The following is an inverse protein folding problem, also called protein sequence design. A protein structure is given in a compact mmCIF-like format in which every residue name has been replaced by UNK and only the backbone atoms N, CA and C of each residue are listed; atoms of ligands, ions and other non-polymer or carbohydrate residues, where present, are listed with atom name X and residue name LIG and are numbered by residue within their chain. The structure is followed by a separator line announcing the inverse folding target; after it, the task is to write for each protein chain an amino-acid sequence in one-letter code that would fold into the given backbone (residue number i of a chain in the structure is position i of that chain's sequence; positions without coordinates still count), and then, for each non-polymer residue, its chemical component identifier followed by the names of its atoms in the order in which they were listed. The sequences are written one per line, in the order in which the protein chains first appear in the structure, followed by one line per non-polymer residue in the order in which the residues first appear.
data_IF_622201982317
#
_entry.id   IF_622201982317
#
_cell.length_a   1.000
_cell.length_b   1.000
_cell.length_c   1.000
_cell.angle_alpha   90.00
_cell.angle_beta   90.00
_cell.angle_gamma   90.00
#
_symmetry.space_group_name_H-M   'P 1'
#
loop_
_entity.id
_entity.type
_entity.pdbx_description
1 polymer ?
#
# COMPACT_ATOMS: atom_id res chain seq x y z
N UNK A 1 28.01 -19.67 -40.30
CA UNK A 1 27.52 -20.35 -39.12
C UNK A 1 26.53 -19.63 -38.80
N UNK A 2 25.55 -20.45 -38.10
CA UNK A 2 24.55 -19.70 -37.62
C UNK A 2 24.37 -19.83 -35.98
N UNK A 3 24.61 -18.38 -35.04
CA UNK A 3 24.45 -18.19 -33.69
C UNK A 3 23.83 -19.21 -32.81
N UNK A 4 24.72 -20.25 -31.60
CA UNK A 4 23.80 -20.48 -31.23
C UNK A 4 23.13 -20.22 -29.74
N UNK A 5 23.25 -19.14 -29.28
CA UNK A 5 22.80 -18.17 -28.47
C UNK A 5 21.49 -17.60 -29.17
N UNK A 6 21.32 -17.72 -29.96
CA UNK A 6 19.96 -17.06 -30.61
C UNK A 6 18.64 -18.26 -30.50
N UNK A 7 19.47 -18.98 -30.14
CA UNK A 7 18.01 -20.16 -30.46
C UNK A 7 17.91 -20.63 -29.17
N UNK A 8 18.92 -20.54 -28.11
CA UNK A 8 18.80 -20.47 -26.64
C UNK A 8 17.50 -19.77 -25.79
N UNK A 9 17.53 -18.28 -26.16
CA UNK A 9 17.00 -17.08 -25.52
C UNK A 9 15.96 -17.05 -26.38
N UNK A 10 15.05 -17.49 -27.54
CA UNK A 10 14.15 -17.15 -28.00
C UNK A 10 12.89 -17.89 -27.91
N UNK A 11 12.83 -18.76 -27.05
CA UNK A 11 11.18 -19.92 -27.38
C UNK A 11 11.19 -20.40 -25.57
N UNK A 12 12.10 -20.44 -24.56
CA UNK A 12 11.53 -20.71 -23.56
C UNK A 12 10.39 -20.31 -23.18
N UNK A 13 8.98 -20.54 -23.30
CA UNK A 13 8.23 -19.46 -22.46
C UNK A 13 8.28 -20.29 -20.84
N UNK A 14 8.44 -19.08 -20.54
CA UNK A 14 8.37 -18.76 -18.51
C UNK A 14 7.12 -19.27 -18.37
N UNK A 15 7.34 -20.62 -17.03
CA UNK A 15 6.08 -21.19 -16.51
C UNK A 15 5.04 -20.21 -16.53
N UNK A 16 4.30 -20.61 -16.80
CA UNK A 16 2.87 -19.82 -16.34
C UNK A 16 2.50 -19.36 -15.00
N UNK A 17 3.23 -20.22 -14.16
CA UNK A 17 3.04 -20.13 -12.88
C UNK A 17 3.67 -18.47 -12.08
N UNK A 18 4.92 -18.50 -12.75
CA UNK A 18 5.73 -17.17 -11.76
C UNK A 18 4.73 -16.29 -12.68
N UNK A 19 4.88 -16.08 -14.30
CA UNK A 19 4.23 -15.39 -14.88
C UNK A 19 3.26 -14.20 -13.71
N UNK A 20 2.22 -15.62 -13.70
CA UNK A 20 1.16 -14.92 -12.84
C UNK A 20 1.66 -14.77 -11.74
N UNK A 21 1.90 -14.89 -10.96
CA UNK A 21 2.81 -14.38 -10.13
C UNK A 21 3.23 -12.78 -9.69
N UNK A 22 3.95 -12.81 -10.63
CA UNK A 22 4.35 -11.36 -10.90
C UNK A 22 3.44 -10.61 -11.47
N UNK A 23 2.41 -11.22 -12.24
CA UNK A 23 1.00 -10.38 -12.64
C UNK A 23 0.10 -9.78 -11.80
N UNK A 24 0.09 -10.93 -10.50
CA UNK A 24 -0.57 -10.33 -9.89
C UNK A 24 -0.23 -9.57 -8.35
N UNK A 25 1.37 -9.48 -8.02
CA UNK A 25 2.74 -8.67 -7.36
C UNK A 25 2.38 -7.26 -8.47
N UNK A 26 2.51 -6.94 -9.48
CA UNK A 26 2.05 -5.84 -10.05
C UNK A 26 0.49 -5.22 -10.13
N UNK A 27 -0.05 -6.10 -10.10
CA UNK A 27 -2.04 -5.57 -9.97
C UNK A 27 -1.91 -4.67 -8.28
N UNK A 28 -1.44 -5.48 -7.29
CA UNK A 28 -1.64 -5.08 -5.95
C UNK A 28 -0.45 -3.81 -5.91
N UNK A 29 0.57 -3.44 -6.60
CA UNK A 29 1.42 -2.43 -6.25
C UNK A 29 0.72 -1.24 -7.30
N UNK A 30 0.19 -1.69 -8.22
CA UNK A 30 -0.93 -0.71 -8.85
C UNK A 30 -2.43 -0.17 -8.07
N UNK A 31 -2.97 -1.50 -7.30
CA UNK A 31 -4.23 -0.78 -6.66
C UNK A 31 -3.74 -0.24 -5.37
N UNK A 32 -2.68 -0.48 -4.74
CA UNK A 32 -2.20 0.12 -3.74
C UNK A 32 -1.76 1.69 -3.76
N UNK A 33 -1.06 2.15 -4.88
CA UNK A 33 -1.24 3.16 -5.57
C UNK A 33 -1.98 4.16 -5.85
N UNK A 34 -2.98 3.58 -6.40
CA UNK A 34 -4.44 4.21 -6.65
C UNK A 34 -5.22 4.68 -5.56
N UNK A 35 -4.96 3.38 -4.70
CA UNK A 35 -5.83 3.49 -3.38
C UNK A 35 -5.18 4.83 -2.61
N UNK A 36 -4.13 4.98 -2.68
CA UNK A 36 -2.84 6.03 -1.78
C UNK A 36 -3.53 7.33 -2.19
N UNK A 37 -3.21 7.62 -3.62
CA UNK A 37 -3.60 8.26 -4.22
C UNK A 37 -5.36 9.33 -4.31
N UNK A 38 -6.21 8.49 -4.10
CA UNK A 38 -7.15 8.46 -3.96
C UNK A 38 -7.27 9.18 -2.35
N UNK A 39 -6.82 8.43 -1.13
CA UNK A 39 -6.51 8.65 0.16
C UNK A 39 -6.09 9.80 -0.23
N UNK A 40 -5.11 10.11 -0.16
CA UNK A 40 -4.01 11.14 0.12
C UNK A 40 -4.76 12.67 -0.78
N UNK A 41 -5.50 12.39 -1.72
CA UNK A 41 -5.73 13.47 -2.44
C UNK A 41 -7.25 14.02 -2.33
N UNK A 42 -7.60 13.57 -2.12
CA UNK A 42 -9.63 12.87 -2.03
C UNK A 42 -9.92 13.26 -0.66
N UNK A 43 -9.21 12.23 0.48
CA UNK A 43 -9.58 11.90 1.63
C UNK A 43 -8.45 11.94 3.01
N UNK A 44 -7.94 13.36 2.81
CA UNK A 44 -6.57 12.89 3.61
C UNK A 44 -6.92 13.05 5.35
N UNK A 45 -8.42 13.89 5.59
CA UNK A 45 -9.06 13.71 6.63
C UNK A 45 -9.60 12.05 7.37
N UNK A 46 -9.86 10.99 6.35
CA UNK A 46 -10.34 10.20 6.46
C UNK A 46 -8.80 8.97 7.19
N UNK A 47 -7.50 9.50 6.68
CA UNK A 47 -6.28 8.75 7.33
C UNK A 47 -6.32 8.84 8.67
N UNK A 48 -6.83 10.32 9.17
CA UNK A 48 -6.97 10.28 10.26
C UNK A 48 -8.03 9.77 11.39
N UNK A 49 -9.05 9.77 11.03
CA UNK A 49 -10.23 8.73 10.99
C UNK A 49 -10.39 7.35 11.10
N UNK A 50 -9.63 6.78 9.96
CA UNK A 50 -9.87 5.42 10.41
C UNK A 50 -8.32 4.53 10.56
N UNK A 51 -7.38 5.28 10.64
CA UNK A 51 -6.16 5.34 11.68
C UNK A 51 -6.43 5.37 12.82
N UNK A 52 -7.17 6.09 13.75
CA UNK A 52 -7.69 6.55 14.90
C UNK A 52 -6.85 7.48 15.68
N UNK A 53 -5.89 8.34 14.76
CA UNK A 53 -4.86 8.75 15.60
C UNK A 53 -5.85 10.55 16.01
N UNK A 54 -7.26 10.51 15.71
CA UNK A 54 -7.54 11.39 16.27
C UNK A 54 -8.46 11.31 17.90
N UNK A 55 -8.00 10.28 18.30
CA UNK A 55 -8.76 10.37 20.00
C UNK A 55 -7.85 10.76 20.59
N UNK A 56 -7.57 11.90 20.59
CA UNK A 56 -7.01 12.83 22.05
C UNK A 56 -7.54 12.54 23.43
N UNK A 57 -6.82 11.62 23.96
CA UNK A 57 -7.75 11.38 25.66
C UNK A 57 -7.26 12.65 25.88
N UNK A 58 -8.86 13.39 26.08
CA UNK A 58 -9.33 14.80 27.01
C UNK A 58 -9.39 13.98 28.60
N UNK A 59 -7.78 14.28 29.15
CA UNK A 59 -7.95 14.25 30.28
C UNK A 59 -8.08 15.34 30.75
N UNK A 60 -9.26 15.40 31.50
CA UNK A 60 -10.15 16.25 31.93
C UNK A 60 -9.42 16.63 33.33
N UNK A 61 -8.97 17.81 33.57
CA UNK A 61 -8.03 18.07 34.98
C UNK A 61 -9.44 18.31 36.18
N UNK A 62 -9.17 16.85 36.57
CA UNK A 62 -10.15 17.21 37.95
C UNK A 62 -10.39 18.36 38.98
N UNK A 63 -11.53 19.00 38.95
CA UNK A 63 -11.49 20.42 39.62
C UNK A 63 -11.95 19.46 40.92
N UNK A 64 -10.46 20.04 41.78
CA UNK A 64 -10.56 19.79 43.42
C UNK A 64 -8.94 20.31 43.52
N UNK A 65 -9.16 21.81 43.91
CA UNK A 65 -9.03 22.04 45.59
C UNK A 65 -8.95 23.65 45.52
N UNK A 66 -10.24 23.96 46.74
CA UNK A 66 -10.44 24.63 47.93
C UNK A 66 -10.10 26.36 47.67
N UNK A 67 -10.62 27.10 47.87
CA UNK A 67 -10.71 28.57 48.40
C UNK A 67 -10.10 28.05 49.69
N UNK A 68 -9.36 29.04 49.64
CA UNK A 68 -8.21 29.50 50.88
C UNK A 68 -7.91 31.09 51.17
#
# INVERSE_FOLDING_TARGET
MENPFKTMLANEKLPETIKQKVMDDVALIKLSLEVADLVSVKYPSTIGNFFGIGKKSINKPNKKDKEG
#
